data_IF_505786852729
#
_entry.id   IF_505786852729
#
_cell.length_a   1.000
_cell.length_b   1.000
_cell.length_c   1.000
_cell.angle_alpha   90.00
_cell.angle_beta   90.00
_cell.angle_gamma   90.00
#
_symmetry.space_group_name_H-M   'P 1'
#
loop_
_entity.id
_entity.type
_entity.pdbx_description
1 polymer ?
#
# COMPACT_ATOMS: atom_id res chain seq x y z
N UNK A 1 41.77 26.63 13.38
CA UNK A 1 42.05 25.54 12.92
C UNK A 1 40.63 24.69 12.69
N UNK A 2 40.90 24.64 11.79
CA UNK A 2 40.17 24.19 10.58
C UNK A 2 40.69 22.56 10.26
N UNK A 3 40.71 21.29 10.39
CA UNK A 3 40.85 19.92 9.51
C UNK A 3 40.09 18.64 9.96
N UNK A 4 39.55 18.79 11.11
CA UNK A 4 39.27 17.55 11.70
C UNK A 4 37.52 16.70 11.15
N UNK A 5 36.86 18.20 10.64
CA UNK A 5 35.30 18.47 10.49
C UNK A 5 35.29 17.59 8.81
N UNK A 6 36.34 18.29 8.22
CA UNK A 6 35.86 17.74 6.93
C UNK A 6 36.56 16.23 6.85
N UNK A 7 36.89 15.58 6.77
CA UNK A 7 36.82 13.84 7.03
C UNK A 7 36.03 13.25 7.41
N UNK A 8 35.85 13.52 8.89
CA UNK A 8 33.76 13.09 9.36
C UNK A 8 32.84 13.19 8.62
N UNK A 9 32.90 14.23 8.00
CA UNK A 9 31.84 14.64 6.87
C UNK A 9 31.91 13.25 5.56
N UNK A 10 32.96 13.67 5.31
CA UNK A 10 33.07 12.62 4.17
C UNK A 10 33.09 10.86 4.70
N UNK A 11 33.42 10.39 5.41
CA UNK A 11 33.21 9.17 5.58
C UNK A 11 31.91 9.17 6.13
N UNK A 12 31.22 9.78 6.56
CA UNK A 12 29.42 9.67 7.12
C UNK A 12 28.53 10.00 5.57
N UNK A 13 29.55 10.69 4.49
CA UNK A 13 28.48 10.86 3.32
C UNK A 13 29.16 9.68 2.28
N UNK A 14 30.52 9.00 2.77
CA UNK A 14 30.85 7.68 1.79
C UNK A 14 30.01 6.46 2.56
N UNK A 15 29.30 6.38 3.78
CA UNK A 15 28.73 5.47 4.59
C UNK A 15 27.46 5.45 4.49
N UNK A 16 26.92 6.92 3.82
CA UNK A 16 25.92 6.95 2.96
C UNK A 16 25.86 6.04 1.36
N UNK A 17 26.87 6.31 0.82
CA UNK A 17 26.97 6.20 -0.41
C UNK A 17 27.11 4.64 -0.62
N UNK A 18 27.79 4.20 0.44
CA UNK A 18 27.96 2.55 -0.03
C UNK A 18 27.25 2.04 0.98
N UNK A 19 26.27 1.10 0.50
CA UNK A 19 25.84 -0.45 1.58
C UNK A 19 25.46 -0.14 2.92
N UNK A 20 24.62 -1.50 2.70
CA UNK A 20 23.66 -1.86 2.48
C UNK A 20 22.26 -2.12 3.51
N UNK A 21 21.06 -1.75 2.98
CA UNK A 21 19.93 -2.03 3.60
C UNK A 21 19.16 -1.51 4.73
N UNK A 22 18.74 -0.19 4.17
CA UNK A 22 17.54 0.36 4.86
C UNK A 22 16.68 -0.75 4.98
N UNK A 23 16.30 -1.52 6.36
CA UNK A 23 16.16 -2.58 6.61
C UNK A 23 14.51 -2.03 7.70
N UNK A 24 13.65 -2.81 7.99
CA UNK A 24 12.35 -2.80 8.79
C UNK A 24 12.97 -2.60 10.38
N UNK A 25 14.23 -2.79 10.47
CA UNK A 25 14.74 -2.79 11.58
C UNK A 25 15.07 -1.08 12.18
N UNK A 26 15.58 -0.85 11.29
CA UNK A 26 15.61 1.44 11.35
C UNK A 26 14.47 1.75 11.37
N UNK A 27 13.81 1.65 10.63
CA UNK A 27 12.35 2.16 10.52
C UNK A 27 11.99 2.27 11.84
N UNK A 28 12.00 1.54 13.18
CA UNK A 28 11.83 1.33 14.12
C UNK A 28 12.11 2.66 15.35
N UNK A 29 13.40 2.57 14.54
CA UNK A 29 15.06 3.77 15.57
C UNK A 29 14.13 5.15 14.93
N UNK A 30 13.56 5.15 14.29
CA UNK A 30 12.92 6.74 13.39
C UNK A 30 12.03 7.51 13.96
N UNK A 31 12.25 8.38 14.89
CA UNK A 31 10.71 9.14 14.96
C UNK A 31 9.88 9.42 13.72
N UNK A 32 8.84 8.64 13.77
CA UNK A 32 7.85 8.92 12.90
C UNK A 32 7.33 10.56 12.63
N UNK A 33 7.94 10.95 11.31
CA UNK A 33 7.59 12.31 11.06
C UNK A 33 6.42 12.15 10.17
N UNK A 34 6.02 13.50 10.19
CA UNK A 34 4.46 13.48 10.08
C UNK A 34 4.23 13.28 7.69
N UNK A 35 5.27 13.21 7.75
CA UNK A 35 5.03 12.90 6.09
C UNK A 35 5.39 11.81 5.92
N UNK A 36 6.05 10.52 6.86
CA UNK A 36 5.97 9.09 6.68
C UNK A 36 4.44 9.14 7.15
N UNK A 37 3.24 9.86 7.61
CA UNK A 37 2.27 9.20 8.00
C UNK A 37 1.16 9.14 7.06
N UNK A 38 1.31 9.00 5.46
CA UNK A 38 0.81 9.20 4.40
C UNK A 38 0.06 7.96 4.20
N UNK A 39 0.88 7.16 4.63
CA UNK A 39 0.88 5.75 4.16
C UNK A 39 0.24 4.87 2.88
N UNK A 40 -0.93 4.01 2.64
CA UNK A 40 -1.35 3.60 1.56
C UNK A 40 -2.49 4.62 0.60
N UNK A 41 -2.77 6.13 1.76
CA UNK A 41 -3.44 7.14 1.24
C UNK A 41 -2.24 8.21 0.31
N UNK A 42 -1.17 7.85 0.65
CA UNK A 42 -0.49 8.76 -0.41
C UNK A 42 -0.58 8.32 -1.99
N UNK A 43 -0.81 7.13 -2.12
CA UNK A 43 -0.40 6.07 -3.53
C UNK A 43 -1.78 6.56 -4.23
N UNK A 44 -0.93 7.92 -5.21
CA UNK A 44 -2.21 8.32 -5.80
C UNK A 44 -3.19 7.40 -7.28
N UNK A 45 -2.71 6.21 -7.05
CA UNK A 45 -3.85 5.05 -7.69
C UNK A 45 -4.88 4.54 -6.58
N UNK A 46 -4.49 4.65 -5.70
CA UNK A 46 -5.57 4.17 -5.11
C UNK A 46 -6.55 5.13 -4.39
N UNK A 47 -5.59 6.52 -4.25
CA UNK A 47 -6.78 7.49 -4.02
C UNK A 47 -7.34 7.79 -5.04
N UNK A 48 -7.21 7.78 -6.50
CA UNK A 48 -8.01 8.11 -7.32
C UNK A 48 -9.25 7.09 -7.59
N UNK A 49 -8.95 5.40 -7.41
CA UNK A 49 -9.74 4.20 -7.58
C UNK A 49 -10.80 4.80 -6.35
N UNK A 50 -10.86 5.10 -5.11
CA UNK A 50 -10.90 5.22 -4.14
C UNK A 50 -12.27 6.61 -4.42
N UNK A 51 -11.53 7.64 -4.69
CA UNK A 51 -12.55 8.54 -5.40
C UNK A 51 -13.79 8.78 -6.22
N UNK A 52 -13.03 8.00 -7.32
CA UNK A 52 -13.92 6.97 -7.96
C UNK A 52 -15.12 6.31 -7.79
N UNK A 53 -14.79 5.38 -6.68
CA UNK A 53 -16.13 4.19 -5.84
C UNK A 53 -17.24 5.10 -5.41
N UNK A 54 -16.21 6.55 -4.68
CA UNK A 54 -17.60 7.44 -3.98
C UNK A 54 -18.13 8.15 -4.96
N UNK A 55 -17.84 8.94 -6.37
CA UNK A 55 -18.38 9.57 -6.76
C UNK A 55 -19.88 8.46 -7.63
N UNK A 56 -19.57 7.18 -8.05
CA UNK A 56 -20.18 6.06 -8.49
C UNK A 56 -21.34 5.78 -7.18
N UNK A 57 -20.64 5.88 -6.41
CA UNK A 57 -21.83 6.21 -5.07
C UNK A 57 -22.81 6.70 -4.68
N UNK A 58 -22.89 7.95 -5.02
CA UNK A 58 -23.39 9.44 -4.36
C UNK A 58 -23.55 9.98 -5.87
N UNK A 59 -23.71 9.81 -6.74
CA UNK A 59 -24.05 9.66 -8.54
C UNK A 59 -24.91 9.73 -8.83
N UNK A 60 -25.43 9.33 -9.75
CA UNK A 60 -26.90 8.34 -10.55
C UNK A 60 -26.13 7.21 -10.83
N UNK A 61 -25.24 6.94 -11.18
CA UNK A 61 -24.51 5.93 -11.78
C UNK A 61 -24.76 4.76 -11.13
N UNK A 62 -24.88 4.52 -9.50
CA UNK A 62 -24.78 3.46 -8.67
C UNK A 62 -25.66 2.39 -9.37
N UNK A 63 -26.31 2.11 -9.62
CA UNK A 63 -26.95 1.21 -10.22
C UNK A 63 -26.24 0.98 -11.78
N UNK A 64 -26.06 1.44 -12.24
CA UNK A 64 -25.05 0.62 -13.76
C UNK A 64 -23.71 0.31 -13.33
N UNK A 65 -23.24 0.94 -12.38
CA UNK A 65 -22.03 0.86 -11.56
C UNK A 65 -22.13 -0.89 -10.84
N UNK A 66 -22.92 -0.94 -10.22
CA UNK A 66 -23.54 -2.04 -9.87
C UNK A 66 -23.49 -3.22 -10.21
N UNK A 67 -24.54 -2.95 -11.55
CA UNK A 67 -24.78 -4.20 -12.61
C UNK A 67 -23.35 -4.37 -13.33
N UNK A 68 -22.21 -3.26 -14.07
CA UNK A 68 -21.67 -3.72 -14.53
C UNK A 68 -20.38 -4.77 -13.77
N UNK A 69 -20.46 -4.41 -12.46
CA UNK A 69 -19.73 -5.01 -11.36
C UNK A 69 -20.26 -6.37 -11.21
N UNK A 70 -21.50 -6.08 -11.46
CA UNK A 70 -22.00 -7.69 -10.96
C UNK A 70 -22.54 -7.74 -9.31
N UNK A 71 -22.36 -6.58 -8.90
CA UNK A 71 -22.74 -6.47 -7.24
C UNK A 71 -21.12 -6.51 -6.80
N UNK A 72 -20.20 -6.72 -7.37
CA UNK A 72 -19.08 -6.94 -6.35
C UNK A 72 -18.19 -5.80 -5.93
N UNK A 73 -17.92 -5.91 -4.69
CA UNK A 73 -17.44 -4.99 -3.84
C UNK A 73 -15.50 -4.75 -4.27
N UNK A 74 -15.32 -3.51 -3.62
CA UNK A 74 -13.63 -3.33 -3.98
C UNK A 74 -12.61 -4.32 -3.51
N UNK A 75 -13.08 -5.44 -2.82
CA UNK A 75 -12.32 -6.12 -2.41
C UNK A 75 -11.95 -7.18 -3.47
N UNK A 76 -12.45 -6.91 -4.24
CA UNK A 76 -12.06 -8.03 -6.02
C UNK A 76 -11.40 -6.94 -7.24
N UNK A 77 -10.39 -6.04 -6.21
CA UNK A 77 -10.18 -4.99 -7.19
C UNK A 77 -10.25 -4.92 -8.76
N UNK A 78 -9.21 -6.27 -9.25
CA UNK A 78 -8.50 -6.28 -10.45
C UNK A 78 -10.28 -6.55 -11.25
N UNK A 79 -10.90 -7.42 -11.28
CA UNK A 79 -11.99 -7.73 -11.41
C UNK A 79 -13.13 -6.50 -11.67
N UNK A 80 -13.04 -5.41 -11.04
CA UNK A 80 -13.62 -4.25 -11.32
C UNK A 80 -13.19 -3.65 -12.51
N UNK A 81 -11.84 -3.63 -12.87
CA UNK A 81 -11.23 -3.37 -14.10
C UNK A 81 -12.03 -2.59 -15.03
N UNK A 82 -12.25 -3.47 -15.78
CA UNK A 82 -13.60 -3.95 -16.67
C UNK A 82 -14.73 -2.48 -16.88
N UNK A 83 -15.46 -3.05 -15.13
CA UNK A 83 -16.28 -1.80 -14.98
C UNK A 83 -16.18 -0.48 -15.22
N UNK A 84 -14.80 -0.27 -13.94
CA UNK A 84 -14.27 1.01 -13.85
C UNK A 84 -14.42 2.05 -15.27
N UNK A 85 -13.35 1.24 -16.04
CA UNK A 85 -13.36 1.40 -17.86
C UNK A 85 -14.33 1.84 -18.30
N UNK A 86 -15.05 1.10 -18.17
CA UNK A 86 -16.57 1.10 -18.96
C UNK A 86 -17.35 2.11 -18.43
N UNK A 87 -17.14 2.50 -17.18
CA UNK A 87 -17.90 3.69 -16.62
C UNK A 87 -17.56 4.86 -17.01
N UNK A 88 -16.01 4.96 -16.59
CA UNK A 88 -15.46 6.42 -17.30
C UNK A 88 -15.49 6.56 -18.59
N UNK A 89 -15.59 5.59 -19.40
CA UNK A 89 -15.80 6.12 -21.20
C UNK A 89 -17.09 6.72 -21.81
N UNK A 90 -17.92 5.91 -20.46
CA UNK A 90 -19.48 6.09 -20.95
C UNK A 90 -19.99 7.46 -20.25
N UNK A 91 -18.85 8.30 -19.35
CA UNK A 91 -19.51 9.24 -18.43
C UNK A 91 -18.44 10.25 -18.36
N UNK A 92 -17.15 10.17 -19.39
CA UNK A 92 -16.32 11.19 -19.72
C UNK A 92 -16.27 12.67 -19.31
N UNK A 93 -17.62 12.95 -19.67
CA UNK A 93 -18.07 14.27 -19.10
C UNK A 93 -17.39 14.51 -17.19
N UNK A 94 -18.03 13.81 -16.81
CA UNK A 94 -17.98 13.92 -14.91
C UNK A 94 -17.15 12.58 -14.55
N UNK A 95 -16.70 11.83 -14.81
CA UNK A 95 -15.42 9.83 -14.90
C UNK A 95 -14.36 10.39 -15.25
N UNK A 96 -13.84 12.03 -16.45
CA UNK A 96 -12.92 11.46 -16.60
C UNK A 96 -11.24 12.02 -15.58
N UNK A 97 -11.56 12.52 -14.88
CA UNK A 97 -10.65 12.97 -13.84
C UNK A 97 -10.23 11.60 -13.04
N UNK A 98 -10.79 10.97 -12.88
CA UNK A 98 -10.51 9.30 -12.16
C UNK A 98 -10.08 8.26 -13.11
N UNK A 99 -9.75 8.79 -14.62
CA UNK A 99 -9.17 7.80 -15.33
C UNK A 99 -8.09 7.68 -14.50
N UNK A 100 -7.62 6.31 -14.67
CA UNK A 100 -5.91 5.27 -14.11
C UNK A 100 -5.61 4.77 -15.71
N UNK A 101 -4.09 5.30 -15.20
CA UNK A 101 -2.91 4.80 -16.59
C UNK A 101 -2.56 2.97 -16.47
N UNK A 102 -1.91 3.07 -17.15
CA UNK A 102 -1.70 1.27 -17.13
C UNK A 102 -0.48 0.68 -15.91
N UNK A 103 0.01 1.92 -15.68
CA UNK A 103 0.97 2.07 -14.19
C UNK A 103 0.14 2.29 -13.23
N UNK A 104 -1.09 3.11 -13.27
CA UNK A 104 -1.56 2.97 -11.48
C UNK A 104 -2.48 1.95 -11.41
N UNK A 105 -3.00 0.92 -12.50
CA UNK A 105 -3.34 -0.33 -12.76
C UNK A 105 -1.82 -1.37 -12.13
N UNK A 106 -1.06 -0.96 -12.38
CA UNK A 106 -0.07 -2.21 -12.05
C UNK A 106 0.03 -1.61 -10.42
N UNK A 107 0.53 -0.45 -10.23
CA UNK A 107 0.42 0.03 -8.61
C UNK A 107 -0.79 -0.62 -7.76
N UNK A 108 -2.15 -0.51 -8.51
CA UNK A 108 -3.19 -1.06 -7.55
C UNK A 108 -3.16 -2.36 -7.25
N UNK A 109 -2.92 -3.24 -8.46
CA UNK A 109 -2.01 -4.58 -8.14
C UNK A 109 -1.59 -4.78 -7.46
N UNK A 110 0.14 -4.83 -7.19
CA UNK A 110 0.60 -4.74 -6.16
C UNK A 110 0.60 -4.51 -5.03
N UNK A 111 -0.53 -3.31 -5.00
CA UNK A 111 -1.14 -3.37 -3.71
C UNK A 111 -1.89 -4.04 -2.81
N UNK A 112 -2.62 -4.41 -3.89
CA UNK A 112 -3.59 -5.70 -3.86
C UNK A 112 -2.98 -6.97 -3.21
N UNK A 113 -1.88 -7.75 -3.84
CA UNK A 113 -1.04 -8.27 -3.57
C UNK A 113 -0.93 -8.47 -2.41
N UNK A 114 0.05 -7.08 -2.01
CA UNK A 114 0.62 -7.12 -0.74
C UNK A 114 -0.81 -7.52 0.11
N UNK A 115 -2.23 -6.63 0.12
CA UNK A 115 -2.86 -6.54 1.29
C UNK A 115 -3.58 -8.27 1.16
N UNK A 116 -3.64 -8.93 0.51
CA UNK A 116 -4.31 -10.31 0.45
C UNK A 116 -4.05 -11.21 1.76
N UNK A 117 -2.43 -11.40 1.32
CA UNK A 117 -2.34 -12.10 2.85
C UNK A 117 -2.87 -11.30 4.40
N UNK A 118 -3.01 -10.49 4.75
CA UNK A 118 -3.66 -10.01 5.53
C UNK A 118 -5.00 -10.17 5.75
N UNK A 119 -5.91 -9.93 4.72
CA UNK A 119 -6.75 -10.41 4.63
C UNK A 119 -6.99 -11.98 4.96
N UNK A 120 -6.51 -13.18 4.43
CA UNK A 120 -6.38 -14.27 4.43
C UNK A 120 -6.20 -14.50 6.02
N UNK A 121 -5.08 -13.85 6.78
CA UNK A 121 -5.24 -14.28 7.78
C UNK A 121 -5.97 -14.00 8.98
N UNK A 122 -6.44 -12.47 8.59
CA UNK A 122 -7.45 -11.91 9.14
C UNK A 122 -8.79 -12.82 9.37
N UNK A 123 -9.19 -13.48 7.92
CA UNK A 123 -10.60 -14.21 7.94
C UNK A 123 -9.93 -15.30 8.28
N UNK A 124 -9.27 -15.96 8.68
CA UNK A 124 -8.58 -17.50 8.99
C UNK A 124 -8.87 -17.09 10.66
N UNK A 125 -8.38 -16.13 11.35
CA UNK A 125 -8.45 -16.08 12.44
C UNK A 125 -10.11 -15.22 13.11
N UNK A 126 -10.99 -14.81 12.63
CA UNK A 126 -12.00 -13.98 13.04
C UNK A 126 -12.96 -15.44 13.48
N UNK A 127 -13.02 -14.95 14.81
CA UNK A 127 -13.78 -15.38 15.55
C UNK A 127 -13.34 -15.78 16.49
N UNK A 128 -14.01 -17.09 17.02
CA UNK A 128 -13.77 -17.03 19.13
C UNK A 128 -12.70 -18.95 19.04
N UNK A 129 -12.48 -19.46 17.82
CA UNK A 129 -12.40 -20.91 17.55
C UNK A 129 -10.67 -20.82 17.33
N UNK A 130 -10.00 -19.58 17.08
CA UNK A 130 -8.51 -19.25 16.68
C UNK A 130 -7.70 -19.26 18.13
N UNK A 131 -6.84 -20.19 18.10
CA UNK A 131 -6.00 -20.78 19.15
C UNK A 131 -4.50 -19.11 18.95
N UNK A 132 -4.64 -19.35 20.62
CA UNK A 132 -3.01 -18.27 20.42
C UNK A 132 -2.13 -18.66 19.59
N UNK A 133 -1.68 -20.35 19.32
CA UNK A 133 -0.72 -20.94 18.96
C UNK A 133 -0.79 -20.48 17.37
N UNK A 134 -1.89 -20.58 16.94
CA UNK A 134 -2.01 -20.42 15.44
C UNK A 134 -2.08 -18.66 15.07
N UNK A 135 -2.49 -17.61 16.72
CA UNK A 135 -2.07 -16.51 16.36
C UNK A 135 -0.95 -15.88 15.66
N UNK A 136 -0.13 -16.67 16.76
CA UNK A 136 1.39 -16.45 17.01
C UNK A 136 2.24 -17.21 15.20
N UNK A 137 1.65 -18.45 14.34
CA UNK A 137 2.08 -18.86 13.74
C UNK A 137 1.76 -17.46 12.50
N UNK A 138 0.66 -17.23 12.86
CA UNK A 138 0.02 -16.59 11.44
C UNK A 138 0.77 -14.56 11.62
N UNK A 139 0.89 -14.56 12.83
CA UNK A 139 1.60 -13.44 12.76
C UNK A 139 2.84 -13.63 11.98
N UNK A 140 3.84 -14.48 12.47
CA UNK A 140 5.27 -14.81 11.64
C UNK A 140 5.41 -14.96 10.21
N UNK A 141 4.01 -15.55 10.09
CA UNK A 141 3.84 -15.13 8.66
C UNK A 141 3.73 -13.88 8.05
N UNK A 142 2.96 -12.91 8.64
CA UNK A 142 2.97 -11.41 8.02
C UNK A 142 4.13 -10.76 7.89
N UNK A 143 4.51 -11.23 9.32
CA UNK A 143 6.35 -10.35 9.26
C UNK A 143 7.40 -11.09 8.21
N UNK A 144 7.10 -12.26 7.82
CA UNK A 144 8.40 -12.48 6.55
C UNK A 144 7.71 -11.86 5.32
N UNK A 145 6.03 -11.94 5.44
CA UNK A 145 5.55 -10.96 4.20
C UNK A 145 6.45 -9.51 3.86
N UNK A 146 5.94 -8.79 5.40
CA UNK A 146 6.76 -7.80 5.07
C UNK A 146 8.27 -7.90 4.45
N UNK A 147 8.76 -8.42 5.23
CA UNK A 147 10.54 -8.73 4.75
C UNK A 147 10.51 -8.68 3.09
N UNK A 148 10.06 -9.98 2.77
CA UNK A 148 9.54 -10.22 1.31
C UNK A 148 9.04 -8.77 0.17
N UNK A 149 8.23 -7.80 0.92
CA UNK A 149 7.36 -7.06 -0.05
C UNK A 149 8.47 -5.86 0.01
N UNK A 150 9.15 -5.39 1.34
CA UNK A 150 10.14 -4.33 1.22
C UNK A 150 12.02 -4.61 0.34
N UNK A 151 12.17 -6.25 0.47
CA UNK A 151 13.22 -6.27 -0.63
C UNK A 151 12.44 -6.26 -2.52
N UNK A 152 11.32 -6.97 -2.50
CA UNK A 152 10.60 -6.81 -3.91
C UNK A 152 10.58 -5.28 -4.05
N UNK A 153 10.40 -4.47 -3.30
CA UNK A 153 10.04 -3.04 -3.59
C UNK A 153 11.17 -1.39 -3.90
N UNK A 154 12.43 -2.51 -2.86
CA UNK A 154 13.58 -1.79 -2.59
C UNK A 154 13.68 -0.26 -4.00
N UNK A 155 13.04 -0.36 -4.74
CA UNK A 155 13.51 0.96 -6.26
C UNK A 155 12.22 1.84 -6.02
N UNK A 156 10.88 1.33 -5.44
CA UNK A 156 9.26 2.02 -5.06
C UNK A 156 9.04 2.60 -4.06
N UNK A 157 9.99 4.11 -3.87
CA UNK A 157 10.15 4.98 -2.69
C UNK A 157 8.74 4.74 -1.79
N UNK A 158 7.87 5.37 -3.15
CA UNK A 158 6.60 5.75 -2.52
C UNK A 158 5.18 4.50 -2.01
N UNK A 159 6.14 3.23 -2.48
CA UNK A 159 5.38 1.95 -1.90
C UNK A 159 6.09 1.46 -0.64
N UNK A 160 7.55 1.96 -0.59
CA UNK A 160 7.92 1.17 0.59
C UNK A 160 7.44 1.87 1.79
N UNK A 161 7.66 3.34 1.50
CA UNK A 161 6.73 4.38 2.61
C UNK A 161 5.39 3.64 3.05
N UNK A 162 4.47 3.17 1.98
CA UNK A 162 3.28 2.90 2.61
C UNK A 162 3.30 1.50 3.28
N UNK A 163 4.67 0.35 3.07
CA UNK A 163 5.05 -0.47 3.97
C UNK A 163 5.41 -0.41 5.30
N UNK A 164 6.14 0.51 5.34
CA UNK A 164 7.18 0.88 6.62
C UNK A 164 6.04 1.59 7.43
N UNK A 165 5.32 2.61 7.32
CA UNK A 165 4.18 3.21 8.03
C UNK A 165 3.18 1.97 8.35
N UNK A 166 2.88 0.98 7.55
CA UNK A 166 1.81 -0.18 7.77
C UNK A 166 2.45 -1.26 8.92
N UNK A 167 3.79 -1.20 8.78
CA UNK A 167 4.70 -1.99 9.74
C UNK A 167 4.89 -1.46 10.99
N UNK A 168 4.47 0.03 11.31
CA UNK A 168 4.91 0.38 12.38
C UNK A 168 3.40 0.18 13.42
N UNK A 169 2.44 0.45 12.21
CA UNK A 169 1.02 0.27 12.72
C UNK A 169 1.04 -1.21 13.12
N UNK A 170 1.53 -2.24 12.30
CA UNK A 170 1.32 -3.58 12.91
C UNK A 170 2.08 -4.22 13.90
N UNK A 171 3.44 -3.45 13.70
CA UNK A 171 4.17 -4.08 15.33
C UNK A 171 3.73 -3.66 16.54
N UNK A 172 3.04 -2.59 16.24
CA UNK A 172 2.14 -1.79 17.76
C UNK A 172 1.74 -3.34 18.42
N UNK A 173 0.73 -4.18 17.56
CA UNK A 173 0.24 -4.82 18.50
C UNK A 173 0.78 -6.38 18.45
#
# INVERSE_FOLDING_TARGET
MFAEDSQAKSIAEQRVANSQSETIDEALTEPVTQDKKQGWHATKPVQKLYNFMIACRNMVYHNEFKTLSGGRSVKQGFQLRPAVVTMIDRHDTDLKQYRLTMDDWRVLQETLEFLQPFYEVTKLLEGDEATLDETQEKMHFLISHYKEQEAKHATHTAFLSAIDTSWILFNKY
#
